data_IF_461782758900
#
_entry.id   IF_461782758900
#
_cell.length_a   1.000
_cell.length_b   1.000
_cell.length_c   1.000
_cell.angle_alpha   90.00
_cell.angle_beta   90.00
_cell.angle_gamma   90.00
#
_symmetry.space_group_name_H-M   'P 1'
#
loop_
_entity.id
_entity.type
_entity.pdbx_description
1 polymer ?
#
# COMPACT_ATOMS: atom_id res chain seq x y z
N UNK A 1 -23.81 8.07 9.19
CA UNK A 1 -24.17 6.84 8.69
C UNK A 1 -22.85 6.66 7.79
N UNK A 2 -21.95 5.98 8.24
CA UNK A 2 -20.60 5.98 7.81
C UNK A 2 -20.67 4.84 6.73
N UNK A 3 -20.40 5.07 5.03
CA UNK A 3 -20.64 4.11 4.63
C UNK A 3 -19.47 3.41 4.66
N UNK A 4 -19.24 1.86 4.37
CA UNK A 4 -18.18 1.20 4.92
C UNK A 4 -17.82 0.93 2.74
N UNK A 5 -17.55 1.99 2.20
CA UNK A 5 -16.99 1.04 1.20
C UNK A 5 -16.31 0.36 0.67
N UNK A 6 -15.85 -0.94 0.83
CA UNK A 6 -15.30 -1.53 -0.15
C UNK A 6 -14.06 -2.01 0.69
N UNK A 7 -14.29 -3.11 1.80
CA UNK A 7 -13.65 -4.19 2.02
C UNK A 7 -13.07 -5.08 1.10
N UNK A 8 -12.03 -4.23 0.02
CA UNK A 8 -11.34 -5.02 -0.69
C UNK A 8 -10.11 -5.91 0.29
N UNK A 9 -10.07 -6.89 0.47
CA UNK A 9 -9.26 -7.94 1.25
C UNK A 9 -7.87 -6.70 1.53
N UNK A 10 -7.20 -6.44 2.43
CA UNK A 10 -5.97 -5.18 2.42
C UNK A 10 -5.03 -5.61 1.92
N UNK A 11 -4.85 -6.12 0.34
CA UNK A 11 -3.95 -6.66 -0.54
C UNK A 11 -2.57 -5.80 0.52
N UNK A 12 -1.59 -6.08 0.88
CA UNK A 12 -0.87 -5.61 1.11
C UNK A 12 -0.09 -4.85 -0.34
N UNK A 13 0.14 -3.23 0.05
CA UNK A 13 0.98 -2.84 -0.75
C UNK A 13 2.04 -3.39 -2.04
N UNK A 14 2.52 -3.06 -3.17
CA UNK A 14 3.22 -3.52 -3.60
C UNK A 14 4.78 -2.91 -2.96
N UNK A 15 5.89 -3.66 -2.89
CA UNK A 15 6.87 -3.64 -1.85
C UNK A 15 7.35 -1.99 -2.27
N UNK A 16 7.51 -1.92 -3.34
CA UNK A 16 7.96 -0.84 -4.32
C UNK A 16 6.92 0.40 -4.51
N UNK A 17 5.87 0.23 -3.95
CA UNK A 17 4.58 1.26 -4.40
C UNK A 17 5.27 2.86 -3.52
N UNK A 18 4.31 3.69 -3.93
CA UNK A 18 4.34 4.96 -3.46
C UNK A 18 4.36 4.86 -1.45
N UNK A 19 5.36 5.76 -0.90
CA UNK A 19 6.12 5.93 0.42
C UNK A 19 3.97 6.30 1.21
N UNK A 20 3.40 6.82 0.40
CA UNK A 20 2.27 7.28 0.96
C UNK A 20 1.16 6.77 0.65
N UNK A 21 0.56 6.61 -0.51
CA UNK A 21 -0.88 5.68 -0.73
C UNK A 21 -0.21 4.29 -1.13
N UNK A 22 1.20 3.84 -1.31
CA UNK A 22 1.46 2.48 -1.55
C UNK A 22 1.27 2.01 -3.41
N UNK A 23 0.32 3.12 -3.95
CA UNK A 23 0.62 3.21 -5.42
C UNK A 23 1.77 2.88 -6.50
N UNK A 24 1.96 2.16 -7.26
CA UNK A 24 3.12 1.49 -8.17
C UNK A 24 3.57 2.78 -8.82
N UNK A 25 4.85 3.24 -8.95
CA UNK A 25 5.27 4.16 -9.93
C UNK A 25 4.61 4.73 -10.96
N UNK A 26 4.45 2.90 -12.09
CA UNK A 26 3.91 3.24 -13.46
C UNK A 26 3.11 3.88 -13.14
N UNK A 27 1.80 3.88 -12.41
CA UNK A 27 0.67 4.18 -12.53
C UNK A 27 0.24 5.09 -11.06
N UNK A 28 0.81 5.70 -10.60
CA UNK A 28 0.83 6.86 -9.50
C UNK A 28 0.26 8.16 -10.07
N UNK A 29 0.81 8.42 -11.26
CA UNK A 29 0.43 9.97 -11.38
C UNK A 29 0.51 11.01 -10.04
N UNK A 30 -0.63 11.79 -9.95
CA UNK A 30 -0.60 12.74 -8.61
C UNK A 30 -1.69 12.21 -7.73
N UNK A 31 -1.55 12.20 -6.74
CA UNK A 31 -2.87 11.28 -5.71
C UNK A 31 -3.04 12.55 -4.38
N UNK A 32 -4.08 12.49 -3.70
CA UNK A 32 -3.73 13.12 -3.08
C UNK A 32 -4.34 12.09 -1.96
N UNK A 33 -3.52 12.15 -0.29
CA UNK A 33 -4.02 11.13 0.86
C UNK A 33 -4.38 12.12 1.91
N UNK A 34 -4.89 12.22 2.76
CA UNK A 34 -4.99 12.78 3.86
C UNK A 34 -3.96 13.53 4.60
N UNK A 35 -2.85 12.65 5.19
CA UNK A 35 -1.74 12.85 6.29
C UNK A 35 -0.78 13.47 5.47
N UNK A 36 -0.86 13.72 3.91
CA UNK A 36 0.07 14.59 3.41
C UNK A 36 -0.73 15.32 2.15
N UNK A 37 -1.74 15.81 1.84
CA UNK A 37 -2.20 16.32 1.03
C UNK A 37 -1.89 15.76 -0.72
N UNK A 38 -1.99 16.74 -1.42
CA UNK A 38 -1.43 16.47 -2.79
C UNK A 38 0.04 15.73 -2.93
N UNK A 39 0.44 14.93 -3.35
CA UNK A 39 1.67 14.37 -3.76
C UNK A 39 2.02 14.00 -4.85
N UNK A 40 3.35 13.89 -5.72
CA UNK A 40 3.74 12.88 -5.92
C UNK A 40 4.48 11.70 -5.79
N UNK A 41 4.77 10.62 -6.66
CA UNK A 41 5.52 9.29 -6.60
C UNK A 41 6.69 9.69 -5.51
N UNK A 42 6.50 9.16 -4.54
CA UNK A 42 7.73 9.03 -3.53
C UNK A 42 8.36 7.85 -3.27
N UNK A 43 9.74 7.24 -3.38
CA UNK A 43 9.84 5.94 -2.87
C UNK A 43 9.65 5.39 -2.12
N UNK A 44 9.43 4.48 -1.37
CA UNK A 44 8.83 3.69 -0.35
C UNK A 44 10.63 3.81 0.25
N UNK A 45 10.18 4.33 2.49
CA UNK A 45 11.56 4.00 2.64
C UNK A 45 12.05 2.27 2.78
N UNK A 46 13.10 2.06 3.48
CA UNK A 46 13.77 0.44 3.02
C UNK A 46 12.72 -0.43 4.15
N UNK A 47 12.23 0.44 5.33
CA UNK A 47 11.48 0.24 6.38
C UNK A 47 10.03 -0.55 6.09
N UNK A 48 9.40 0.33 5.01
CA UNK A 48 8.06 -0.05 4.55
C UNK A 48 8.38 -1.09 3.65
N UNK A 49 9.64 -1.09 2.62
CA UNK A 49 9.76 -2.20 1.91
C UNK A 49 9.84 -3.78 2.48
N UNK A 50 10.68 -3.89 3.71
CA UNK A 50 10.64 -4.59 4.73
C UNK A 50 9.70 -4.89 5.27
N UNK A 51 8.44 -4.44 5.77
CA UNK A 51 7.79 -4.41 6.60
C UNK A 51 6.31 -5.35 4.85
N UNK A 52 6.38 -4.63 4.44
CA UNK A 52 5.65 -4.82 3.10
C UNK A 52 5.96 -6.73 2.65
N UNK A 53 7.34 -6.32 2.32
CA UNK A 53 7.62 -8.05 2.25
C UNK A 53 7.48 -8.99 3.36
N UNK A 54 7.98 -8.87 3.99
CA UNK A 54 7.33 -9.50 5.76
C UNK A 54 5.55 -10.09 5.49
N UNK A 55 5.00 -9.09 5.66
CA UNK A 55 3.54 -9.14 5.50
C UNK A 55 3.28 -9.83 4.24
N UNK A 56 3.71 -9.60 3.13
CA UNK A 56 3.56 -10.71 1.81
C UNK A 56 3.71 -12.32 2.08
N UNK A 57 5.13 -12.17 2.70
CA UNK A 57 5.56 -13.79 3.24
C UNK A 57 4.36 -14.54 4.23
N UNK A 58 3.66 -13.67 4.95
CA UNK A 58 3.16 -13.83 6.33
C UNK A 58 1.63 -14.55 5.54
N UNK A 59 0.69 -14.09 4.44
CA UNK A 59 0.04 -14.33 3.58
C UNK A 59 -0.14 -14.99 2.65
N UNK A 60 1.48 -15.89 2.35
CA UNK A 60 2.02 -16.91 1.63
C UNK A 60 1.64 -18.32 2.81
N UNK A 61 2.04 -17.90 4.02
CA UNK A 61 2.53 -19.10 4.64
C UNK A 61 0.94 -19.14 5.78
N UNK A 62 -0.06 -18.41 5.64
CA UNK A 62 -1.31 -18.92 6.28
C UNK A 62 -1.85 -19.76 5.17
N UNK A 63 -2.24 -21.12 5.78
CA UNK A 63 -2.90 -21.91 5.40
C UNK A 63 -4.40 -21.70 4.71
N UNK A 64 -4.49 -21.67 3.32
CA UNK A 64 -5.84 -21.04 2.68
C UNK A 64 -6.71 -21.72 3.51
N UNK A 65 -7.51 -20.77 3.83
CA UNK A 65 -8.99 -20.88 4.19
C UNK A 65 -9.54 -21.09 3.22
#
# INVERSE_FOLDING_TARGET
MASPRSARAARVPSPGGCRWCGIDARIHARQWVESVGWHAWVAPTDEQRKERMLLRRAQRSAPGQ
#
